data_IF_348364496526
#
_entry.id   IF_348364496526
#
_cell.length_a   1.000
_cell.length_b   1.000
_cell.length_c   1.000
_cell.angle_alpha   90.00
_cell.angle_beta   90.00
_cell.angle_gamma   90.00
#
_symmetry.space_group_name_H-M   'P 1'
#
loop_
_entity.id
_entity.type
_entity.pdbx_description
1 polymer ?
#
# COMPACT_ATOMS: atom_id res chain seq x y z
N UNK A 1 62.62 11.64 -12.31
CA UNK A 1 61.63 11.94 -13.26
C UNK A 1 60.33 12.10 -12.95
N UNK A 2 59.83 13.06 -12.18
CA UNK A 2 58.36 12.96 -12.15
C UNK A 2 57.59 13.04 -12.67
N UNK A 3 56.95 11.79 -13.31
CA UNK A 3 55.60 12.25 -14.61
C UNK A 3 54.57 11.96 -13.64
N UNK A 4 54.35 13.31 -13.23
CA UNK A 4 52.96 13.52 -12.49
C UNK A 4 51.99 13.36 -14.51
N UNK A 5 50.69 12.00 -13.72
CA UNK A 5 50.34 12.64 -14.95
C UNK A 5 48.71 13.20 -14.62
N UNK A 6 48.90 14.72 -14.77
CA UNK A 6 48.17 15.47 -14.73
C UNK A 6 46.16 15.06 -15.69
N UNK A 7 45.12 14.66 -15.73
CA UNK A 7 44.56 14.39 -16.31
C UNK A 7 44.13 15.44 -17.16
N UNK A 8 43.58 15.23 -18.17
CA UNK A 8 43.46 16.20 -19.37
C UNK A 8 41.89 16.57 -18.79
N UNK A 9 41.24 18.04 -18.90
CA UNK A 9 40.71 18.63 -18.69
C UNK A 9 38.88 18.28 -19.38
N UNK A 10 39.31 17.49 -20.34
CA UNK A 10 38.23 16.22 -21.03
C UNK A 10 38.32 15.29 -20.02
N UNK A 11 39.17 14.54 -19.42
CA UNK A 11 38.91 13.70 -18.80
C UNK A 11 38.38 14.11 -17.18
N UNK A 12 38.67 15.28 -16.99
CA UNK A 12 38.37 16.07 -15.74
C UNK A 12 36.26 16.21 -16.36
N UNK A 13 35.96 16.90 -16.76
CA UNK A 13 34.68 16.80 -17.43
C UNK A 13 33.75 15.61 -17.64
N UNK A 14 33.94 14.32 -18.18
CA UNK A 14 33.42 13.23 -18.24
C UNK A 14 33.28 12.55 -17.01
N UNK A 15 34.56 12.77 -15.70
CA UNK A 15 34.23 12.56 -14.42
C UNK A 15 33.38 13.38 -13.29
N UNK A 16 33.21 14.78 -13.60
CA UNK A 16 32.20 15.56 -13.22
C UNK A 16 30.57 15.17 -13.80
N UNK A 17 30.45 15.01 -15.02
CA UNK A 17 29.33 14.21 -15.90
C UNK A 17 28.96 13.14 -15.03
N UNK A 18 29.61 12.01 -14.33
CA UNK A 18 29.73 11.09 -14.37
C UNK A 18 28.79 11.06 -12.90
N UNK A 19 29.65 11.42 -12.05
CA UNK A 19 29.54 12.17 -10.65
C UNK A 19 28.27 12.48 -10.03
N UNK A 20 27.71 13.88 -11.66
CA UNK A 20 26.23 13.97 -11.18
C UNK A 20 25.25 13.50 -11.76
N UNK A 21 25.30 12.16 -12.63
CA UNK A 21 24.48 11.05 -13.28
C UNK A 21 24.21 10.13 -11.86
N UNK A 22 25.24 10.04 -10.74
CA UNK A 22 24.86 9.23 -9.55
C UNK A 22 23.71 9.48 -8.25
N UNK A 23 23.89 11.11 -8.52
CA UNK A 23 22.73 11.54 -7.40
C UNK A 23 21.25 11.88 -7.64
N UNK A 24 20.68 11.01 -8.84
CA UNK A 24 19.65 10.91 -9.19
C UNK A 24 19.15 9.64 -8.49
N UNK A 25 19.23 9.57 -7.37
CA UNK A 25 18.54 8.53 -6.92
C UNK A 25 16.87 8.83 -6.40
N UNK A 26 16.47 8.68 -7.32
CA UNK A 26 14.21 8.73 -6.78
C UNK A 26 14.42 8.61 -5.35
N UNK A 27 14.07 8.89 -4.40
CA UNK A 27 13.71 8.22 -3.45
C UNK A 27 12.08 7.81 -3.83
N UNK A 28 12.04 6.81 -4.14
CA UNK A 28 10.75 6.32 -3.97
C UNK A 28 10.04 6.44 -2.47
N UNK A 29 9.03 7.39 -2.38
CA UNK A 29 8.19 7.51 -1.08
C UNK A 29 8.11 6.24 -0.84
N UNK A 30 7.77 5.51 0.59
CA UNK A 30 7.42 4.43 1.22
C UNK A 30 6.07 4.61 1.20
N UNK A 31 5.47 3.01 0.44
CA UNK A 31 4.37 2.77 0.20
C UNK A 31 3.11 2.77 1.32
N UNK A 32 2.13 3.15 2.35
CA UNK A 32 1.26 3.21 2.91
C UNK A 32 0.82 1.82 3.11
N UNK A 33 1.12 0.52 3.42
CA UNK A 33 0.76 -0.33 3.42
C UNK A 33 -0.01 -1.08 5.00
N UNK A 34 -1.50 -1.39 4.50
CA UNK A 34 -1.91 -2.00 5.80
C UNK A 34 -2.69 -3.55 5.49
N UNK A 35 -2.67 -4.09 6.40
CA UNK A 35 -3.07 -5.78 6.17
C UNK A 35 -4.75 -6.38 6.86
N UNK A 36 -5.30 -6.84 6.72
CA UNK A 36 -6.82 -6.91 6.63
C UNK A 36 -7.25 -8.71 6.41
N UNK A 37 -7.02 -9.42 7.94
CA UNK A 37 -7.63 -10.45 7.36
C UNK A 37 -8.64 -11.19 7.87
N UNK A 38 -9.13 -12.15 7.46
CA UNK A 38 -10.88 -12.49 7.56
C UNK A 38 -10.47 -14.05 8.04
N UNK A 39 -11.13 -14.63 8.77
CA UNK A 39 -10.93 -15.97 9.56
C UNK A 39 -12.31 -16.20 10.26
N UNK A 40 -12.69 -17.54 9.97
CA UNK A 40 -13.91 -17.78 10.88
C UNK A 40 -15.04 -16.99 10.31
N UNK A 41 -15.16 -16.50 9.15
CA UNK A 41 -16.12 -15.57 9.01
C UNK A 41 -16.40 -13.97 9.68
N UNK A 42 -15.06 -13.82 10.22
CA UNK A 42 -15.13 -12.50 10.76
C UNK A 42 -13.66 -12.00 10.58
N UNK A 43 -13.65 -10.45 10.00
CA UNK A 43 -12.28 -10.20 10.48
C UNK A 43 -11.35 -9.87 11.54
N UNK A 44 -10.10 -10.14 11.83
CA UNK A 44 -9.48 -10.67 12.43
C UNK A 44 -9.42 -8.83 13.20
N UNK A 45 -9.15 -7.49 12.59
CA UNK A 45 -9.58 -6.87 13.12
C UNK A 45 -10.97 -5.91 12.70
N UNK A 46 -12.05 -6.17 13.85
CA UNK A 46 -13.10 -5.42 13.55
C UNK A 46 -12.70 -3.79 13.41
N UNK A 47 -11.36 -3.24 13.85
CA UNK A 47 -11.18 -1.99 13.58
C UNK A 47 -10.16 -1.79 12.98
N UNK A 48 -9.82 -0.84 11.44
CA UNK A 48 -8.80 -0.60 11.13
C UNK A 48 -8.16 0.90 10.86
N UNK A 49 -7.32 1.47 11.36
CA UNK A 49 -6.80 2.86 11.76
C UNK A 49 -5.96 2.92 10.31
N UNK A 50 -6.27 3.67 9.28
CA UNK A 50 -5.83 4.39 8.48
C UNK A 50 -5.07 5.76 8.50
N UNK A 51 -3.97 6.70 8.02
CA UNK A 51 -3.79 8.09 8.00
C UNK A 51 -5.01 8.77 6.93
N UNK A 52 -5.78 9.76 7.64
CA UNK A 52 -6.44 10.28 7.33
C UNK A 52 -5.84 10.94 5.66
N UNK A 53 -6.00 11.69 4.46
CA UNK A 53 -5.76 12.67 3.46
C UNK A 53 -4.89 11.53 2.55
N UNK A 54 -4.88 10.51 2.96
CA UNK A 54 -3.23 9.51 2.16
C UNK A 54 -3.65 8.39 1.50
N UNK A 55 -2.96 7.99 0.45
CA UNK A 55 -3.64 7.01 -0.90
C UNK A 55 -2.79 5.85 0.39
N UNK A 56 -3.42 4.64 0.44
CA UNK A 56 -2.98 3.61 1.10
C UNK A 56 -2.91 2.63 0.39
N UNK A 57 -2.35 1.19 0.77
CA UNK A 57 -2.55 -0.16 0.17
C UNK A 57 -2.96 -0.96 0.92
N UNK A 58 -4.11 -1.41 1.03
CA UNK A 58 -4.40 -2.46 1.53
C UNK A 58 -4.83 -3.72 1.04
N UNK A 59 -4.18 -4.58 1.77
CA UNK A 59 -4.28 -5.97 1.13
C UNK A 59 -5.33 -6.90 2.76
N UNK A 60 -5.67 -7.65 1.81
CA UNK A 60 -7.01 -8.45 2.45
C UNK A 60 -6.97 -9.76 2.12
N UNK A 61 -6.52 -10.72 3.15
CA UNK A 61 -5.98 -11.95 3.45
C UNK A 61 -7.55 -12.98 3.82
N UNK A 62 -7.95 -13.83 3.06
CA UNK A 62 -9.02 -14.74 3.38
C UNK A 62 -8.57 -16.40 3.96
N UNK A 63 -8.58 -16.16 5.10
CA UNK A 63 -8.17 -17.51 5.41
C UNK A 63 -9.39 -18.81 5.57
N UNK A 64 -10.00 -18.43 5.53
CA UNK A 64 -11.31 -19.43 5.40
C UNK A 64 -11.48 -20.14 4.14
N UNK A 65 -12.36 -21.34 4.02
CA UNK A 65 -12.17 -22.22 2.93
C UNK A 65 -13.54 -21.73 1.62
N UNK A 66 -13.95 -20.76 2.06
CA UNK A 66 -15.25 -20.05 1.34
C UNK A 66 -14.77 -18.62 0.75
N UNK A 67 -14.71 -18.66 -0.43
CA UNK A 67 -15.29 -16.84 -0.89
C UNK A 67 -15.60 -15.74 0.12
N UNK A 68 -15.19 -14.91 -0.08
CA UNK A 68 -15.70 -13.61 0.67
C UNK A 68 -15.61 -12.56 -0.25
N UNK A 69 -16.47 -11.07 -0.15
CA UNK A 69 -16.60 -10.03 -1.13
C UNK A 69 -16.69 -8.94 -0.13
N UNK A 70 -15.44 -8.57 -0.12
CA UNK A 70 -15.22 -7.40 1.07
C UNK A 70 -15.96 -6.11 -0.13
N UNK A 71 -17.05 -5.41 0.89
CA UNK A 71 -17.44 -4.03 -0.02
C UNK A 71 -17.64 -3.27 1.30
N UNK A 72 -17.66 -1.93 0.61
CA UNK A 72 -17.75 -0.62 1.25
C UNK A 72 -18.45 0.47 0.65
N UNK A 73 -19.97 1.06 0.81
CA UNK A 73 -20.68 1.71 0.30
C UNK A 73 -20.03 2.88 0.58
N UNK A 74 -19.16 3.64 1.73
CA UNK A 74 -18.89 4.93 2.28
C UNK A 74 -17.64 4.71 1.35
N UNK A 75 -16.59 4.25 1.20
CA UNK A 75 -15.22 4.50 0.78
C UNK A 75 -15.56 3.70 -1.12
N UNK A 76 -16.99 3.40 -1.32
CA UNK A 76 -17.14 2.66 -3.10
C UNK A 76 -15.86 2.17 -3.23
N UNK A 77 -15.78 0.83 -2.79
CA UNK A 77 -14.57 -0.25 -3.08
C UNK A 77 -15.51 -1.63 -3.35
N UNK A 78 -15.01 -2.67 -3.69
CA UNK A 78 -15.80 -4.26 -3.44
C UNK A 78 -14.58 -4.71 -4.13
N UNK A 79 -14.32 -5.83 -3.18
CA UNK A 79 -13.28 -6.84 -3.82
C UNK A 79 -14.01 -8.34 -3.21
N UNK A 80 -13.95 -9.15 -4.31
CA UNK A 80 -13.81 -10.59 -4.03
C UNK A 80 -12.41 -11.65 -3.82
N UNK A 81 -12.65 -11.82 -2.36
CA UNK A 81 -11.25 -12.50 -2.00
C UNK A 81 -11.21 -14.12 -1.82
N UNK A 82 -10.70 -14.81 -2.96
CA UNK A 82 -10.95 -16.43 -3.09
C UNK A 82 -10.60 -17.14 -1.65
N UNK A 83 -11.29 -17.90 -1.46
CA UNK A 83 -10.71 -19.04 -0.22
C UNK A 83 -9.72 -19.07 -0.20
N UNK A 84 -8.65 -19.11 0.83
CA UNK A 84 -7.18 -18.81 1.33
C UNK A 84 -6.26 -18.18 0.31
N UNK A 85 -7.38 -17.19 -0.22
CA UNK A 85 -6.28 -16.05 -1.27
C UNK A 85 -6.03 -14.97 -0.30
N UNK A 86 -5.64 -13.82 -0.90
CA UNK A 86 -5.38 -12.41 -0.90
C UNK A 86 -5.65 -11.79 -1.93
N UNK A 87 -6.03 -10.46 -1.96
CA UNK A 87 -6.62 -9.11 -3.00
C UNK A 87 -5.62 -8.19 -2.45
N UNK A 88 -5.62 -7.30 -3.16
CA UNK A 88 -4.82 -5.92 -2.69
C UNK A 88 -5.67 -5.05 -3.56
N UNK A 89 -6.02 -3.31 -2.60
CA UNK A 89 -6.47 -2.75 -3.05
C UNK A 89 -6.23 -1.39 -2.45
N UNK A 90 -6.21 -0.04 -3.72
CA UNK A 90 -5.91 1.07 -3.05
C UNK A 90 -7.41 1.71 -2.47
N UNK A 91 -7.30 2.52 -1.65
CA UNK A 91 -7.48 2.88 -0.89
C UNK A 91 -7.34 4.79 -0.53
N UNK A 92 -8.39 5.65 -0.61
CA UNK A 92 -7.91 6.95 -0.55
C UNK A 92 -7.46 8.03 -1.52
N UNK A 93 -7.22 9.26 -1.36
CA UNK A 93 -6.80 9.45 0.01
C UNK A 93 -8.44 9.97 0.51
N UNK A 94 -8.83 9.72 1.90
CA UNK A 94 -9.93 9.63 2.61
C UNK A 94 -9.77 10.87 3.53
N UNK A 95 -11.21 11.98 3.93
CA UNK A 95 -11.03 12.54 5.04
C UNK A 95 -11.27 11.83 6.40
N UNK A 96 -10.88 12.51 6.95
CA UNK A 96 -10.77 12.00 8.90
C UNK A 96 -12.14 11.52 9.10
N UNK A 97 -12.92 10.68 9.10
CA UNK A 97 -13.83 9.95 9.79
C UNK A 97 -13.83 8.38 9.87
N UNK A 98 -15.09 8.07 10.04
CA UNK A 98 -15.44 5.71 9.99
C UNK A 98 -15.98 6.29 8.91
N UNK A 99 -15.69 4.69 8.48
CA UNK A 99 -16.23 4.09 7.09
C UNK A 99 -16.51 2.73 7.43
N UNK A 100 -17.68 2.41 7.28
CA UNK A 100 -17.94 0.86 7.13
C UNK A 100 -17.70 0.17 6.11
N UNK A 101 -17.34 -1.10 6.48
CA UNK A 101 -16.78 -2.67 5.37
C UNK A 101 -17.96 -3.95 5.80
N UNK A 102 -18.02 -4.25 5.30
CA UNK A 102 -18.75 -5.77 5.51
C UNK A 102 -18.38 -7.09 4.14
N UNK A 103 -18.44 -8.05 4.51
CA UNK A 103 -18.36 -8.86 3.66
C UNK A 103 -19.91 -9.59 2.70
N UNK A 104 -19.94 -9.18 1.84
CA UNK A 104 -21.08 -9.20 0.97
C UNK A 104 -22.31 -10.17 1.41
N UNK A 105 -21.40 -11.48 1.24
CA UNK A 105 -21.81 -12.47 1.13
C UNK A 105 -22.29 -13.10 2.36
N UNK A 106 -21.79 -12.37 3.82
CA UNK A 106 -22.07 -12.45 5.16
C UNK A 106 -22.59 -11.18 5.88
N UNK A 107 -23.49 -10.14 5.12
CA UNK A 107 -23.40 -8.60 5.39
C UNK A 107 -23.98 -8.41 7.00
N UNK A 108 -24.88 -9.69 7.16
CA UNK A 108 -25.45 -9.51 8.84
C UNK A 108 -24.78 -10.16 9.59
N UNK A 109 -23.03 -10.84 10.05
CA UNK A 109 -22.34 -11.37 10.47
C UNK A 109 -20.77 -10.59 10.59
N UNK A 110 -20.45 -10.38 9.36
CA UNK A 110 -19.09 -10.26 8.70
C UNK A 110 -18.80 -8.56 8.74
N UNK A 111 -18.78 -7.82 9.42
CA UNK A 111 -18.16 -6.40 9.56
C UNK A 111 -17.28 -5.92 10.52
N UNK A 112 -16.85 -4.44 10.02
CA UNK A 112 -15.48 -3.86 10.02
C UNK A 112 -15.71 -2.28 10.04
N UNK A 113 -15.29 -1.71 10.49
CA UNK A 113 -15.09 0.08 10.57
C UNK A 113 -13.51 0.58 10.46
N UNK A 114 -13.30 1.17 9.17
CA UNK A 114 -11.86 1.87 8.83
C UNK A 114 -11.82 3.29 9.56
N UNK A 115 -11.36 3.58 10.10
CA UNK A 115 -10.86 4.94 10.76
C UNK A 115 -9.76 5.50 10.24
N UNK A 116 -10.27 6.55 9.78
CA UNK A 116 -9.17 7.67 8.88
C UNK A 116 -8.87 9.22 9.91
N UNK A 117 -7.90 9.00 10.39
CA UNK A 117 -7.18 10.30 11.33
C UNK A 117 -5.78 10.09 11.38
#
# INVERSE_FOLDING_TARGET
MDSRRVLSPVSLLILCIALLITSFRTLKADELSFELSLKDHRFTQSELTIPADKRVRLTIENLDRTAAECESHDFKAEKVVPAGGEVSLYLGPLKAGSYNFFDDFRASETRGTLIAK
#
